data_IF_478824856790
#
_entry.id   IF_478824856790
#
_cell.length_a   1.000
_cell.length_b   1.000
_cell.length_c   1.000
_cell.angle_alpha   90.00
_cell.angle_beta   90.00
_cell.angle_gamma   90.00
#
_symmetry.space_group_name_H-M   'P 1'
#
loop_
_entity.id
_entity.type
_entity.pdbx_description
1 polymer ?
#
# COMPACT_ATOMS: atom_id res chain seq x y z
N UNK A 1 8.65 -31.53 -1.27
CA UNK A 1 7.72 -31.23 -0.48
C UNK A 1 7.66 -29.54 -0.46
N UNK A 2 6.71 -28.83 -1.17
CA UNK A 2 7.04 -27.39 -0.75
C UNK A 2 5.27 -27.33 -0.19
N UNK A 3 5.62 -27.08 0.73
CA UNK A 3 4.36 -26.44 1.65
C UNK A 3 3.84 -25.29 1.38
N UNK A 4 3.48 -24.95 -0.01
CA UNK A 4 2.55 -24.21 -0.27
C UNK A 4 1.65 -24.08 1.30
N UNK A 5 1.14 -22.97 1.36
CA UNK A 5 0.39 -22.08 2.30
C UNK A 5 -1.33 -22.63 1.65
N UNK A 6 -1.53 -23.99 1.41
CA UNK A 6 -2.92 -24.10 1.31
C UNK A 6 -3.29 -24.43 2.49
N UNK A 7 -3.32 -23.90 3.66
CA UNK A 7 -4.10 -24.39 4.49
C UNK A 7 -5.53 -23.05 5.08
N UNK A 8 -6.30 -23.17 5.29
CA UNK A 8 -7.29 -22.18 5.98
C UNK A 8 -7.44 -21.57 7.12
N UNK A 9 -5.67 -20.96 7.04
CA UNK A 9 -5.19 -19.83 8.39
C UNK A 9 -5.73 -18.47 7.91
N UNK A 10 -6.97 -18.43 8.30
CA UNK A 10 -7.40 -17.10 8.31
C UNK A 10 -6.24 -16.04 8.88
N UNK A 11 -5.81 -15.12 7.58
CA UNK A 11 -5.06 -14.24 7.97
C UNK A 11 -5.67 -12.98 8.96
N UNK A 12 -5.16 -13.00 10.05
CA UNK A 12 -5.73 -12.14 11.00
C UNK A 12 -5.07 -10.45 10.87
N UNK A 13 -5.88 -9.50 11.51
CA UNK A 13 -5.51 -8.14 11.83
C UNK A 13 -4.41 -7.96 12.75
N UNK A 14 -3.62 -7.51 12.20
CA UNK A 14 -1.97 -7.48 14.15
C UNK A 14 -1.35 -8.88 13.59
N UNK A 15 -1.52 -9.28 12.66
CA UNK A 15 -0.79 -10.63 12.64
C UNK A 15 0.93 -9.84 11.94
N UNK A 16 2.16 -10.40 12.34
CA UNK A 16 3.50 -10.25 12.29
C UNK A 16 3.77 -10.87 11.26
N UNK A 17 4.04 -10.27 9.68
CA UNK A 17 4.74 -11.34 8.72
C UNK A 17 6.92 -10.94 8.92
N UNK A 18 7.15 -12.07 8.46
CA UNK A 18 8.40 -11.70 7.77
C UNK A 18 8.59 -10.94 6.76
N UNK A 19 9.60 -10.80 5.53
CA UNK A 19 9.76 -10.25 4.69
C UNK A 19 9.10 -11.31 4.24
N UNK A 20 9.77 -12.62 3.91
CA UNK A 20 9.89 -14.16 3.35
C UNK A 20 8.27 -13.98 2.94
N UNK A 21 7.82 -14.02 4.19
CA UNK A 21 6.35 -14.31 3.62
C UNK A 21 5.51 -13.54 3.34
N UNK A 22 5.73 -12.00 3.36
CA UNK A 22 5.06 -10.77 2.96
C UNK A 22 5.64 -10.84 1.46
N UNK A 23 6.60 -11.38 0.67
CA UNK A 23 7.11 -11.45 -0.54
C UNK A 23 6.38 -12.76 -1.15
N UNK A 24 5.63 -13.44 -0.99
CA UNK A 24 4.84 -14.86 -1.36
C UNK A 24 3.72 -13.71 -2.16
N UNK A 25 2.97 -12.43 -1.74
CA UNK A 25 2.05 -11.93 -1.85
C UNK A 25 2.79 -10.62 -2.78
N UNK A 26 3.47 -9.73 -1.77
CA UNK A 26 3.54 -8.52 -2.38
C UNK A 26 5.13 -8.67 -2.78
N UNK A 27 5.36 -8.73 -4.03
CA UNK A 27 7.00 -9.64 -4.44
C UNK A 27 7.69 -8.25 -5.23
N UNK A 28 7.76 -7.19 -4.56
CA UNK A 28 8.54 -5.90 -4.75
C UNK A 28 9.24 -5.37 -3.44
N UNK A 29 10.04 -4.18 -3.57
CA UNK A 29 10.18 -3.65 -2.53
C UNK A 29 9.84 -2.45 -1.87
N UNK A 30 9.21 -1.64 -3.59
CA UNK A 30 8.01 -0.50 -3.12
C UNK A 30 6.87 -0.56 -2.36
N UNK A 31 6.45 0.46 -2.33
CA UNK A 31 4.89 0.41 -1.48
C UNK A 31 3.82 -0.34 -2.24
N UNK A 32 3.73 -0.08 -3.81
CA UNK A 32 3.38 -1.13 -4.49
C UNK A 32 3.09 -1.84 -5.30
N UNK A 33 2.43 -2.75 -5.29
CA UNK A 33 2.37 -4.24 -6.04
C UNK A 33 1.65 -4.34 -7.29
N UNK A 34 1.87 -4.38 -8.16
CA UNK A 34 0.88 -4.53 -9.30
C UNK A 34 1.42 -5.34 -10.51
N UNK A 35 0.39 -6.23 -11.22
CA UNK A 35 0.49 -7.26 -12.31
C UNK A 35 -0.83 -7.17 -13.61
N UNK A 36 0.09 -6.81 -14.66
CA UNK A 36 -0.75 -6.69 -15.79
C UNK A 36 -1.96 -5.35 -15.31
N UNK A 37 -1.25 -3.99 -14.63
CA UNK A 37 -2.54 -3.19 -14.52
C UNK A 37 -3.01 -3.16 -13.58
N UNK A 38 -3.29 -4.41 -13.01
CA UNK A 38 -4.05 -4.47 -11.75
C UNK A 38 -3.03 -4.56 -10.47
N UNK A 39 -3.73 -4.00 -9.32
CA UNK A 39 -3.34 -3.66 -7.87
C UNK A 39 -3.39 -4.92 -7.52
N UNK A 40 -2.12 -5.34 -6.64
CA UNK A 40 -2.29 -6.78 -5.85
C UNK A 40 -2.08 -6.50 -4.58
N UNK A 41 -1.14 -5.80 -4.00
CA UNK A 41 -1.06 -5.75 -2.56
C UNK A 41 -0.62 -4.03 -2.37
N UNK A 42 -0.48 -3.36 -1.49
CA UNK A 42 0.19 -2.31 -0.70
C UNK A 42 1.28 -2.70 0.37
N UNK A 43 2.16 -1.90 0.68
CA UNK A 43 3.38 -1.85 1.96
C UNK A 43 3.08 0.00 2.10
N UNK A 44 2.90 -0.15 3.76
CA UNK A 44 3.04 1.69 4.28
C UNK A 44 4.22 1.20 5.27
N UNK A 45 4.93 2.35 5.65
CA UNK A 45 5.05 2.63 7.27
C UNK A 45 4.83 3.51 8.03
N UNK A 46 3.83 4.12 7.50
CA UNK A 46 3.27 5.42 8.51
C UNK A 46 4.29 6.42 8.46
N UNK A 47 5.51 6.69 7.89
CA UNK A 47 6.49 7.75 8.51
C UNK A 47 7.00 7.37 9.71
N UNK A 48 6.80 6.08 9.89
CA UNK A 48 7.71 5.63 11.10
C UNK A 48 9.25 5.76 11.01
N UNK A 49 9.33 5.10 9.91
CA UNK A 49 10.80 4.72 9.73
C UNK A 49 11.15 5.40 8.27
N UNK A 50 10.56 5.79 7.89
CA UNK A 50 10.97 6.52 6.49
C UNK A 50 10.16 8.07 6.47
N UNK A 51 10.39 9.21 6.78
CA UNK A 51 9.78 10.32 6.55
C UNK A 51 9.37 10.98 5.89
N UNK A 52 9.71 9.86 4.63
CA UNK A 52 9.92 10.30 3.63
C UNK A 52 8.60 10.60 2.36
N UNK A 53 7.58 9.73 3.02
CA UNK A 53 6.11 9.45 2.91
C UNK A 53 5.13 10.00 3.99
N UNK A 54 4.42 10.52 3.39
CA UNK A 54 3.33 11.07 5.04
C UNK A 54 2.25 10.07 4.37
N UNK A 55 2.02 8.80 5.04
CA UNK A 55 0.71 8.44 4.61
C UNK A 55 0.74 8.41 6.43
N UNK A 56 -1.11 8.45 6.45
CA UNK A 56 -1.56 9.10 7.71
C UNK A 56 -2.80 8.12 7.99
N UNK A 57 -3.41 7.72 8.72
CA UNK A 57 -4.88 7.23 9.16
C UNK A 57 -5.20 8.68 8.61
N UNK A 58 -6.42 8.73 8.20
CA UNK A 58 -7.39 10.00 8.19
C UNK A 58 -8.55 9.86 9.39
N UNK A 59 -9.78 10.59 9.18
CA UNK A 59 -10.62 10.47 10.55
C UNK A 59 -10.84 9.20 11.31
N UNK A 60 -10.51 8.49 10.75
CA UNK A 60 -10.82 7.05 11.51
C UNK A 60 -9.60 6.40 11.23
N UNK A 61 -9.26 4.83 12.24
CA UNK A 61 -8.44 3.79 11.55
C UNK A 61 -9.33 3.25 10.67
N UNK A 62 -9.77 3.07 9.85
CA UNK A 62 -10.25 2.55 8.69
C UNK A 62 -10.40 3.74 7.10
N UNK A 63 -9.65 4.40 7.69
CA UNK A 63 -9.21 5.19 6.33
C UNK A 63 -7.73 5.77 6.59
N UNK A 64 -7.25 5.50 5.44
CA UNK A 64 -5.54 5.58 4.96
C UNK A 64 -5.43 6.72 3.80
N UNK A 65 -5.19 8.06 3.87
CA UNK A 65 -4.24 8.85 2.86
C UNK A 65 -2.90 8.29 2.75
N UNK A 66 -3.17 7.15 1.15
CA UNK A 66 -1.67 6.93 0.95
C UNK A 66 -1.10 7.70 -0.46
N UNK A 67 0.18 7.93 -0.71
CA UNK A 67 0.75 8.29 -1.24
C UNK A 67 1.50 7.48 -2.63
N UNK A 68 1.38 8.29 -3.49
CA UNK A 68 1.37 7.48 -5.00
C UNK A 68 3.11 7.66 -4.68
N UNK A 69 3.09 6.17 -6.08
CA UNK A 69 4.79 6.15 -6.42
C UNK A 69 6.09 6.97 -6.86
N UNK A 70 6.34 7.54 -6.80
CA UNK A 70 8.23 8.76 -7.13
C UNK A 70 8.65 9.28 -5.98
N UNK A 71 9.45 8.88 -5.98
CA UNK A 71 10.30 9.59 -4.65
C UNK A 71 10.89 11.21 -4.91
N UNK A 72 11.58 11.61 -5.74
CA UNK A 72 12.21 12.65 -6.39
C UNK A 72 11.40 13.71 -7.68
N UNK A 73 11.06 14.93 -7.20
CA UNK A 73 10.41 15.63 -8.39
C UNK A 73 8.70 14.88 -8.55
N UNK A 74 8.13 15.73 -9.55
CA UNK A 74 6.43 15.98 -9.43
C UNK A 74 6.11 14.49 -9.58
N UNK A 75 5.26 14.11 -9.02
CA UNK A 75 4.52 12.30 -9.01
C UNK A 75 4.51 12.30 -10.90
N UNK A 76 4.85 11.35 -11.06
CA UNK A 76 3.97 11.04 -12.47
C UNK A 76 3.19 9.49 -12.68
N UNK A 77 2.19 9.79 -13.38
CA UNK A 77 1.57 8.96 -13.77
C UNK A 77 1.95 7.61 -14.57
N UNK A 78 2.57 6.83 -13.83
CA UNK A 78 3.37 5.58 -14.21
C UNK A 78 2.57 4.65 -13.70
N UNK A 79 3.16 3.45 -14.34
CA UNK A 79 2.16 1.84 -14.26
C UNK A 79 1.79 1.53 -12.63
N UNK A 80 2.44 2.44 -11.53
CA UNK A 80 1.87 2.07 -10.14
C UNK A 80 0.88 2.82 -9.70
N UNK A 81 0.96 4.00 -10.30
CA UNK A 81 0.00 5.10 -9.85
C UNK A 81 -1.34 4.87 -10.73
N UNK A 82 -0.85 4.31 -12.15
CA UNK A 82 -1.96 3.82 -12.84
C UNK A 82 -2.63 2.84 -12.20
N UNK A 83 -2.19 1.98 -11.54
CA UNK A 83 -2.68 0.51 -10.79
C UNK A 83 -3.83 1.34 -10.09
N UNK A 84 -3.35 1.83 -8.96
CA UNK A 84 -3.98 2.11 -7.79
C UNK A 84 -5.32 3.11 -8.25
N UNK A 85 -5.40 3.45 -9.51
CA UNK A 85 -6.42 4.34 -10.65
C UNK A 85 -7.29 3.47 -10.73
N UNK A 86 -6.64 2.16 -11.45
CA UNK A 86 -7.29 1.04 -12.23
C UNK A 86 -8.12 0.45 -10.34
N UNK A 87 -7.81 0.48 -9.23
CA UNK A 87 -8.17 -0.22 -8.25
C UNK A 87 -9.21 0.40 -8.02
N UNK A 88 -9.63 1.85 -8.18
CA UNK A 88 -10.84 2.83 -7.87
C UNK A 88 -11.91 2.29 -8.78
N UNK A 89 -11.67 2.25 -9.85
CA UNK A 89 -12.59 1.66 -11.02
C UNK A 89 -13.58 0.29 -10.82
N UNK A 90 -12.39 -0.89 -10.19
CA UNK A 90 -12.59 -2.05 -10.20
C UNK A 90 -12.99 -2.37 -8.86
N UNK A 91 -12.81 -1.45 -8.02
CA UNK A 91 -13.55 -1.44 -6.34
C UNK A 91 -13.09 -2.56 -5.80
N UNK A 92 -11.87 -3.47 -6.30
CA UNK A 92 -11.46 -5.10 -5.57
C UNK A 92 -10.30 -4.52 -4.10
N UNK A 93 -10.80 -5.68 -3.44
CA UNK A 93 -9.83 -4.84 -2.07
C UNK A 93 -8.58 -6.00 -2.31
N UNK A 94 -7.39 -5.18 -1.76
CA UNK A 94 -6.01 -5.95 -1.50
C UNK A 94 -5.63 -5.52 -0.13
N UNK A 95 -4.57 -6.85 0.20
CA UNK A 95 -3.71 -6.94 1.38
C UNK A 95 -3.07 -5.59 1.34
N UNK A 96 -2.85 -5.04 2.60
CA UNK A 96 -2.28 -3.89 3.11
C UNK A 96 -1.19 -4.40 4.07
N UNK A 97 0.43 -4.11 4.36
CA UNK A 97 0.89 -4.44 5.15
C UNK A 97 2.01 -3.33 5.73
N UNK A 98 1.99 -2.86 7.49
CA UNK A 98 2.95 -1.99 7.53
C UNK A 98 4.00 -2.51 7.72
N UNK A 99 4.62 -1.13 7.79
CA UNK A 99 5.97 -1.93 8.68
C UNK A 99 6.41 -1.59 9.78
N UNK A 100 6.83 -2.22 10.65
CA UNK A 100 7.15 -2.22 12.38
C UNK A 100 8.86 -2.31 12.36
N UNK A 101 9.43 -3.04 11.41
CA UNK A 101 10.96 -2.92 11.84
C UNK A 101 11.65 -3.17 10.66
N UNK A 102 12.77 -2.94 10.23
CA UNK A 102 13.62 -4.25 9.17
C UNK A 102 12.77 -5.74 9.28
N UNK A 103 12.32 -5.98 8.53
CA UNK A 103 12.05 -7.64 8.20
C UNK A 103 10.53 -8.04 9.45
N UNK A 104 9.97 -6.98 9.70
CA UNK A 104 9.05 -7.00 10.44
C UNK A 104 7.40 -6.01 10.00
N UNK A 105 6.75 -6.85 9.41
CA UNK A 105 5.45 -6.51 8.58
C UNK A 105 4.24 -6.83 9.44
N UNK A 106 3.05 -5.66 9.66
CA UNK A 106 2.32 -6.08 10.38
C UNK A 106 0.90 -5.81 9.59
N UNK A 107 0.29 -7.29 8.87
CA UNK A 107 -1.05 -7.31 8.24
C UNK A 107 -2.41 -6.04 8.71
N UNK A 108 -1.93 -4.75 7.76
CA UNK A 108 -3.41 -4.53 8.29
C UNK A 108 -4.84 -4.56 7.62
N UNK A 109 -5.40 -6.17 7.18
CA UNK A 109 -6.56 -6.15 6.53
C UNK A 109 -6.61 -6.20 5.15
N UNK A 110 -7.69 -6.63 4.27
CA UNK A 110 -8.11 -5.62 3.09
C UNK A 110 -8.24 -4.51 2.64
N UNK A 111 -7.94 -3.71 1.90
CA UNK A 111 -8.20 -2.27 1.44
C UNK A 111 -8.72 -2.10 -0.10
N UNK A 112 -9.63 -1.30 0.03
CA UNK A 112 -10.05 -0.56 -1.12
C UNK A 112 -9.76 1.11 -1.69
N UNK A 113 -9.26 1.16 -2.81
CA UNK A 113 -8.83 2.51 -3.04
C UNK A 113 -10.23 3.03 -3.27
N UNK A 114 -10.68 3.79 -3.03
CA UNK A 114 -11.67 5.00 -3.07
C UNK A 114 -11.57 5.90 -4.42
N UNK A 115 -10.24 6.89 -3.75
CA UNK A 115 -10.12 8.08 -4.26
C UNK A 115 -8.66 8.19 -4.44
N UNK A 116 -8.54 9.18 -6.09
CA UNK A 116 -7.13 9.46 -5.90
C UNK A 116 -7.11 10.74 -6.72
N UNK A 117 -6.24 11.68 -5.91
CA UNK A 117 -5.83 12.81 -6.39
C UNK A 117 -4.51 13.33 -6.64
N UNK A 118 -4.24 14.40 -7.82
CA UNK A 118 -2.82 14.53 -8.11
C UNK A 118 -2.72 16.60 -7.63
N UNK A 119 -2.10 16.74 -6.31
CA UNK A 119 -2.18 17.67 -5.52
C UNK A 119 -0.91 18.11 -5.41
N UNK A 120 -0.74 19.79 -5.38
CA UNK A 120 1.01 20.48 -4.74
C UNK A 120 0.73 19.98 -3.20
N UNK A 121 1.74 19.52 -2.84
CA UNK A 121 2.48 19.30 -1.41
C UNK A 121 3.19 20.45 -0.99
N UNK A 122 2.65 21.46 -0.41
CA UNK A 122 3.70 22.79 0.05
C UNK A 122 5.17 22.10 0.84
N UNK A 123 4.91 21.06 1.83
CA UNK A 123 6.00 20.83 2.78
C UNK A 123 7.05 20.18 1.51
N UNK A 124 6.90 19.64 0.93
CA UNK A 124 7.82 18.77 -0.29
C UNK A 124 7.77 19.65 -1.31
N UNK A 125 7.20 20.75 -1.54
CA UNK A 125 7.24 21.78 -2.91
C UNK A 125 7.10 20.85 -4.10
N UNK A 126 6.39 20.25 -4.02
CA UNK A 126 6.12 19.28 -5.52
C UNK A 126 4.66 18.56 -5.90
N UNK A 127 4.51 18.21 -6.83
CA UNK A 127 3.15 17.38 -7.01
C UNK A 127 3.33 15.92 -6.57
N UNK A 128 2.33 15.33 -6.05
CA UNK A 128 2.32 14.13 -5.41
C UNK A 128 0.91 13.26 -5.84
N UNK A 129 0.89 12.30 -6.14
CA UNK A 129 -0.50 11.25 -6.14
C UNK A 129 -1.20 11.20 -4.63
N UNK A 130 -1.97 11.69 -4.40
CA UNK A 130 -3.11 10.91 -2.94
C UNK A 130 -4.09 9.99 -3.56
N UNK A 131 -3.78 8.85 -2.26
CA UNK A 131 -5.11 8.28 -2.77
C UNK A 131 -5.56 8.03 -1.65
N UNK A 132 -7.06 7.50 -1.08
CA UNK A 132 -8.04 7.37 -0.28
C UNK A 132 -8.01 5.74 -0.69
N UNK A 133 -7.49 5.04 0.85
CA UNK A 133 -8.04 4.15 1.35
C UNK A 133 -9.10 3.74 1.83
N UNK A 134 -10.04 2.93 2.08
CA UNK A 134 -10.85 2.54 2.96
C UNK A 134 -10.78 0.67 3.56
N UNK A 135 -10.96 0.64 4.48
CA UNK A 135 -10.85 -0.90 4.95
C UNK A 135 -11.87 -1.34 4.73
N UNK A 136 -12.25 -3.09 4.06
CA UNK A 136 -13.02 -3.69 3.45
C UNK A 136 -14.06 -4.15 4.90
#
# INVERSE_FOLDING_TARGET
MIGGITNSNTVLFGQVFTWAEVSEIHRVRNGIYHRGGRLISLLTDFGRINPCYPDFHGRTANEIHYTGFGRRGDQKLNASNQALLNAIESGHSVPLFNKLAVGRWEFQGHWVVTAGEYVFDEKQNRMLWKFTLVRE
#
